data_IF_894720834710
#
_entry.id   IF_894720834710
#
_cell.length_a   1.000
_cell.length_b   1.000
_cell.length_c   1.000
_cell.angle_alpha   90.00
_cell.angle_beta   90.00
_cell.angle_gamma   90.00
#
_symmetry.space_group_name_H-M   'P 1'
#
loop_
_entity.id
_entity.type
_entity.pdbx_description
1 polymer ?
#
# COMPACT_ATOMS: atom_id res chain seq x y z
N UNK A 1 -0.54 -16.11 11.35
CA UNK A 1 -1.50 -15.02 11.71
C UNK A 1 -1.44 -13.14 12.49
N UNK A 2 -0.85 -13.03 13.13
CA UNK A 2 -0.51 -11.71 13.89
C UNK A 2 0.33 -11.18 12.27
N UNK A 3 1.76 -11.78 12.26
CA UNK A 3 2.69 -11.13 11.18
C UNK A 3 1.57 -10.14 9.96
N UNK A 4 1.15 -11.73 9.64
CA UNK A 4 0.17 -11.37 7.85
C UNK A 4 -0.77 -10.16 8.26
N UNK A 5 -1.53 -10.39 9.51
CA UNK A 5 -2.80 -8.97 9.37
C UNK A 5 -1.97 -7.95 9.86
N UNK A 6 -0.67 -7.93 10.35
CA UNK A 6 0.20 -6.41 10.44
C UNK A 6 0.41 -5.72 9.13
N UNK A 7 0.48 -7.14 7.84
CA UNK A 7 1.61 -6.73 6.70
C UNK A 7 0.24 -6.70 5.44
N UNK A 8 -0.60 -7.09 5.77
CA UNK A 8 -2.08 -6.13 5.52
C UNK A 8 -2.33 -5.41 5.75
N UNK A 9 -2.77 -5.36 7.08
CA UNK A 9 -3.63 -3.72 7.45
C UNK A 9 -2.69 -2.82 6.71
N UNK A 10 -1.04 -2.44 7.07
CA UNK A 10 -0.29 -1.21 6.66
C UNK A 10 0.33 -1.33 5.14
N UNK A 11 0.01 -2.18 4.33
CA UNK A 11 -0.44 -2.34 2.89
C UNK A 11 -1.56 -1.23 2.52
N UNK A 12 -2.70 -1.69 3.30
CA UNK A 12 -3.88 -1.36 3.30
C UNK A 12 -4.05 0.36 3.58
N UNK A 13 -3.27 0.52 4.84
CA UNK A 13 -3.40 1.81 5.34
C UNK A 13 -3.17 2.99 4.10
N UNK A 14 -1.00 2.23 3.71
CA UNK A 14 -0.83 2.61 2.86
C UNK A 14 -1.49 2.91 1.24
N UNK A 15 -1.98 2.17 0.67
CA UNK A 15 -2.95 2.34 -0.29
C UNK A 15 -3.89 3.29 0.03
N UNK A 16 -4.72 3.43 0.90
CA UNK A 16 -5.43 4.41 1.25
C UNK A 16 -5.15 5.65 0.96
N UNK A 17 -4.02 5.50 1.90
CA UNK A 17 -3.55 7.49 2.16
C UNK A 17 -2.88 7.85 0.95
N UNK A 18 -2.18 6.85 0.05
CA UNK A 18 -1.26 7.27 -1.49
C UNK A 18 -2.98 7.67 -2.05
N UNK A 19 -3.78 6.57 -2.34
CA UNK A 19 -4.97 7.35 -3.54
C UNK A 19 -5.72 8.47 -2.78
N UNK A 20 -5.60 8.69 -1.68
CA UNK A 20 -6.30 10.02 -1.50
C UNK A 20 -5.53 11.23 -0.99
N UNK A 21 -4.60 11.16 -1.32
CA UNK A 21 -2.78 12.05 -1.21
C UNK A 21 -3.20 12.12 -2.96
N UNK A 22 -3.40 11.21 -3.75
CA UNK A 22 -3.44 11.52 -5.21
C UNK A 22 -4.05 12.67 -5.90
N UNK A 23 -5.84 12.03 -5.21
CA UNK A 23 -6.61 13.02 -4.88
C UNK A 23 -6.84 13.99 -4.92
N UNK A 24 -5.80 14.26 -4.12
CA UNK A 24 -6.11 16.09 -2.72
C UNK A 24 -4.94 16.93 -3.63
N UNK A 25 -3.91 16.56 -4.29
CA UNK A 25 -2.35 16.90 -4.79
C UNK A 25 -2.48 17.33 -5.96
N UNK A 26 -2.60 18.25 -6.67
CA UNK A 26 -1.97 18.96 -8.34
C UNK A 26 -0.80 18.54 -8.63
N UNK A 27 -0.23 18.13 -9.72
CA UNK A 27 0.54 17.74 -10.43
C UNK A 27 1.79 19.09 -9.56
N UNK A 28 2.79 18.39 -9.20
CA UNK A 28 4.03 17.09 -9.54
C UNK A 28 3.27 16.19 -8.41
N UNK A 29 2.71 16.52 -7.04
CA UNK A 29 3.18 15.65 -5.74
C UNK A 29 1.57 14.57 -6.57
N UNK A 30 0.73 15.08 -6.56
CA UNK A 30 0.24 13.83 -7.43
C UNK A 30 0.76 12.51 -7.74
N UNK A 31 2.38 12.69 -7.91
CA UNK A 31 3.17 11.13 -8.74
C UNK A 31 3.48 10.88 -7.40
N UNK A 32 3.65 11.90 -5.95
CA UNK A 32 4.16 10.99 -5.04
C UNK A 32 3.02 10.37 -4.41
N UNK A 33 1.64 10.75 -4.58
CA UNK A 33 0.89 10.03 -4.09
C UNK A 33 0.53 8.49 -4.44
N UNK A 34 0.52 8.47 -5.96
CA UNK A 34 1.17 7.57 -7.25
C UNK A 34 1.89 6.07 -6.40
N UNK A 35 2.89 6.63 -6.52
CA UNK A 35 4.44 5.92 -5.66
C UNK A 35 3.88 5.18 -4.29
N UNK A 36 3.46 6.15 -3.40
CA UNK A 36 3.02 5.62 -2.06
C UNK A 36 1.96 4.59 -2.41
N UNK A 37 0.66 4.65 -2.88
CA UNK A 37 -0.34 3.87 -3.70
C UNK A 37 0.82 2.24 -4.24
N UNK A 38 1.72 2.66 -5.23
CA UNK A 38 2.32 1.28 -5.49
C UNK A 38 3.20 0.79 -4.54
N UNK A 39 3.96 1.12 -3.63
CA UNK A 39 4.21 1.14 -2.66
C UNK A 39 3.38 -0.48 -1.30
N UNK A 40 2.38 0.29 -1.68
CA UNK A 40 1.34 -0.39 -0.85
C UNK A 40 0.68 -1.20 -1.44
N UNK A 41 0.52 -1.48 -2.57
CA UNK A 41 0.63 -2.87 -3.48
C UNK A 41 1.70 -3.60 -3.57
N UNK A 42 2.43 -3.28 -3.79
CA UNK A 42 3.56 -4.28 -3.63
C UNK A 42 3.71 -5.20 -1.93
N UNK A 43 3.71 -4.08 -0.92
CA UNK A 43 3.63 -4.65 0.41
C UNK A 43 2.04 -5.55 0.61
N UNK A 44 1.37 -4.85 0.19
CA UNK A 44 -0.05 -6.51 -0.07
C UNK A 44 0.32 -7.97 -0.45
N UNK A 45 0.98 -7.38 -1.53
CA UNK A 45 1.32 -8.57 -2.75
C UNK A 45 2.40 -9.38 -2.28
N UNK A 46 3.37 -8.98 -1.25
CA UNK A 46 4.13 -9.60 -0.29
C UNK A 46 3.97 -10.08 0.87
N UNK A 47 3.04 -9.84 1.68
CA UNK A 47 1.58 -10.45 2.66
C UNK A 47 1.29 -11.29 2.18
N UNK A 48 0.70 -11.61 0.93
CA UNK A 48 -0.08 -12.62 0.45
C UNK A 48 0.98 -13.42 -0.07
N UNK A 49 1.87 -13.38 -0.67
CA UNK A 49 3.00 -14.71 -1.13
C UNK A 49 3.54 -15.58 -0.32
N UNK A 50 4.10 -14.28 1.20
CA UNK A 50 4.47 -14.86 2.32
C UNK A 50 3.21 -15.94 2.82
N UNK A 51 1.78 -15.68 3.05
CA UNK A 51 1.27 -16.63 3.42
C UNK A 51 0.65 -17.85 2.77
N UNK A 52 0.65 -17.91 1.14
CA UNK A 52 0.74 -19.11 0.24
C UNK A 52 2.10 -20.10 0.22
N UNK A 53 3.17 -19.55 0.48
CA UNK A 53 4.52 -20.27 0.64
C UNK A 53 4.14 -20.73 1.95
N UNK A 54 3.42 -20.51 3.49
CA UNK A 54 3.18 -21.56 4.65
C UNK A 54 2.19 -22.40 4.78
#
# INVERSE_FOLDING_TARGET
MERFVRLVVAGGIALVVGLWGSHALAWPAAALGALVALCGLCALGAGIASEIER
#
